data_IF_775475703945
#
_entry.id   IF_775475703945
#
_cell.length_a   1.000
_cell.length_b   1.000
_cell.length_c   1.000
_cell.angle_alpha   90.00
_cell.angle_beta   90.00
_cell.angle_gamma   90.00
#
_symmetry.space_group_name_H-M   'P 1'
#
loop_
_entity.id
_entity.type
_entity.pdbx_description
1 polymer ?
#
# COMPACT_ATOMS: atom_id res chain seq x y z
N UNK A 1 3.44 45.72 2.66
CA UNK A 1 2.50 44.57 2.93
C UNK A 1 2.46 43.72 0.83
N UNK A 2 3.24 42.23 1.05
CA UNK A 2 2.98 41.93 -0.21
C UNK A 2 2.99 40.39 0.19
N UNK A 3 1.61 39.71 -0.11
CA UNK A 3 0.80 38.60 0.10
C UNK A 3 1.50 37.52 -1.09
N UNK A 4 2.69 36.78 -0.80
CA UNK A 4 2.90 35.45 -1.52
C UNK A 4 2.08 34.47 -1.69
N UNK A 5 1.39 34.50 -2.78
CA UNK A 5 0.51 33.74 -2.99
C UNK A 5 1.20 32.56 -3.65
N UNK A 6 1.17 30.78 -2.58
CA UNK A 6 1.69 30.08 -2.75
C UNK A 6 1.22 28.91 -3.43
N UNK A 7 1.69 29.17 -4.56
CA UNK A 7 1.29 27.86 -6.27
C UNK A 7 1.57 26.69 -5.70
N UNK A 8 0.32 25.74 -5.16
CA UNK A 8 0.64 24.45 -5.07
C UNK A 8 0.60 23.24 -6.04
N UNK A 9 1.80 23.00 -6.20
CA UNK A 9 2.27 22.31 -7.69
C UNK A 9 1.61 20.64 -7.28
N UNK A 10 0.64 20.71 -7.73
CA UNK A 10 -0.13 19.23 -7.77
C UNK A 10 0.94 18.45 -8.58
N UNK A 11 1.52 17.54 -8.87
CA UNK A 11 2.55 16.26 -9.25
C UNK A 11 1.69 15.82 -10.00
N UNK A 12 1.20 15.48 -11.27
CA UNK A 12 0.56 14.83 -12.13
C UNK A 12 1.10 13.27 -11.91
N UNK A 13 1.66 12.71 -11.72
CA UNK A 13 2.66 11.49 -11.29
C UNK A 13 2.19 10.18 -10.97
N UNK A 14 1.20 10.92 -10.01
CA UNK A 14 0.67 9.51 -8.99
C UNK A 14 -0.84 9.01 -9.15
N UNK A 15 -0.92 8.65 -10.23
CA UNK A 15 -1.77 7.39 -10.82
C UNK A 15 -1.14 6.45 -10.05
N UNK A 16 -2.74 5.72 -9.24
CA UNK A 16 -2.28 4.48 -8.69
C UNK A 16 -2.12 3.41 -9.89
N UNK A 17 -0.62 3.02 -10.26
CA UNK A 17 -0.67 1.93 -11.09
C UNK A 17 -1.25 0.98 -10.17
N UNK A 18 -2.32 0.47 -11.08
CA UNK A 18 -3.14 -0.73 -11.05
C UNK A 18 -2.15 -1.64 -11.55
N UNK A 19 -1.50 -2.74 -10.32
CA UNK A 19 -0.89 -3.77 -10.74
C UNK A 19 -1.17 -4.31 -11.90
N UNK A 20 -0.93 -5.16 -13.32
CA UNK A 20 -1.48 -5.26 -14.11
C UNK A 20 -2.64 -7.45 -14.07
N UNK A 21 -1.54 -7.55 -13.15
CA UNK A 21 -2.28 -9.14 -12.69
C UNK A 21 -3.42 -9.09 -12.03
N UNK A 22 -4.16 -7.74 -11.58
CA UNK A 22 -4.85 -7.34 -11.00
C UNK A 22 -6.09 -7.10 -11.54
N UNK A 23 -6.06 -6.31 -12.74
CA UNK A 23 -6.97 -5.91 -13.81
C UNK A 23 -7.27 -7.05 -14.61
N UNK A 24 -6.50 -8.01 -14.54
CA UNK A 24 -6.62 -9.53 -15.18
C UNK A 24 -7.20 -10.46 -14.76
N UNK A 25 -7.10 -10.40 -13.03
CA UNK A 25 -7.87 -11.27 -12.11
C UNK A 25 -9.35 -10.72 -12.40
N UNK A 26 -10.13 -9.39 -12.26
CA UNK A 26 -11.18 -8.90 -12.30
C UNK A 26 -11.40 -9.18 -13.33
N UNK A 27 -11.04 -9.15 -14.34
CA UNK A 27 -11.33 -9.68 -16.06
C UNK A 27 -11.76 -10.80 -16.07
N UNK A 28 -10.91 -11.66 -15.55
CA UNK A 28 -11.41 -13.04 -15.63
C UNK A 28 -12.56 -13.88 -14.77
N UNK A 29 -12.32 -12.80 -13.82
CA UNK A 29 -14.13 -13.01 -12.64
C UNK A 29 -14.65 -12.44 -13.41
N UNK A 30 -15.06 -11.59 -14.46
CA UNK A 30 -16.08 -10.43 -14.97
C UNK A 30 -16.60 -12.01 -16.48
N UNK A 31 -15.41 -12.12 -17.47
CA UNK A 31 -15.66 -12.45 -18.02
C UNK A 31 -16.05 -14.29 -18.05
N UNK A 32 -16.41 -15.17 -17.19
CA UNK A 32 -16.61 -16.45 -16.99
C UNK A 32 -18.07 -16.37 -17.02
N UNK A 33 -18.84 -16.08 -17.55
CA UNK A 33 -20.40 -16.61 -17.95
C UNK A 33 -20.28 -17.15 -18.25
N UNK A 34 -20.78 -18.95 -18.17
CA UNK A 34 -20.62 -20.05 -18.75
C UNK A 34 -19.99 -20.92 -19.91
N UNK A 35 -19.56 -22.30 -19.06
CA UNK A 35 -19.31 -23.33 -19.87
C UNK A 35 -18.25 -24.28 -19.46
N UNK A 36 -18.71 -25.43 -18.75
CA UNK A 36 -17.66 -26.95 -18.57
C UNK A 36 -17.08 -26.59 -17.18
N UNK A 37 -17.34 -26.56 -15.96
CA UNK A 37 -16.88 -26.91 -15.36
C UNK A 37 -16.77 -28.38 -15.11
N UNK A 38 -15.50 -29.23 -14.37
CA UNK A 38 -14.90 -30.06 -14.18
C UNK A 38 -16.25 -30.24 -12.79
N UNK A 39 -16.94 -30.83 -12.92
CA UNK A 39 -17.72 -31.68 -11.58
C UNK A 39 -16.71 -32.75 -10.63
N UNK A 40 -16.54 -32.03 -9.54
CA UNK A 40 -15.76 -33.15 -8.72
C UNK A 40 -16.87 -34.05 -8.03
N UNK A 41 -16.59 -35.08 -9.00
CA UNK A 41 -17.36 -36.25 -8.43
C UNK A 41 -15.69 -37.43 -8.87
N UNK A 42 -14.54 -37.45 -7.69
CA UNK A 42 -13.63 -38.34 -7.61
C UNK A 42 -13.55 -38.55 -6.00
N UNK A 43 -13.53 -39.85 -5.66
CA UNK A 43 -13.19 -40.04 -4.31
C UNK A 43 -11.89 -39.95 -4.19
N UNK A 44 -11.27 -38.71 -4.03
CA UNK A 44 -10.19 -38.42 -4.14
C UNK A 44 -10.04 -38.65 -2.39
N UNK A 45 -8.54 -39.12 -1.55
CA UNK A 45 -9.05 -38.52 0.02
C UNK A 45 -8.82 -37.01 0.40
N UNK A 46 -10.52 -37.06 0.76
CA UNK A 46 -10.57 -35.70 1.63
C UNK A 46 -10.01 -35.35 2.66
N UNK A 47 -9.27 -34.56 2.31
CA UNK A 47 -8.25 -33.93 3.71
C UNK A 47 -9.33 -32.95 3.88
N UNK A 48 -10.03 -33.17 5.17
CA UNK A 48 -10.61 -32.27 6.27
C UNK A 48 -10.12 -30.63 6.40
N UNK A 49 -11.01 -29.59 5.81
CA UNK A 49 -10.36 -28.26 5.87
C UNK A 49 -10.55 -28.12 8.16
N UNK A 50 -11.37 -28.22 8.35
CA UNK A 50 -11.99 -28.24 9.67
C UNK A 50 -12.86 -28.91 10.22
N UNK A 51 -12.64 -29.40 11.74
CA UNK A 51 -13.78 -30.74 12.17
C UNK A 51 -15.18 -29.92 11.71
N UNK A 52 -15.98 -31.17 11.10
CA UNK A 52 -17.36 -30.93 11.10
C UNK A 52 -17.72 -30.17 9.13
N UNK A 53 -16.24 -29.68 8.79
CA UNK A 53 -16.46 -29.36 7.68
C UNK A 53 -16.18 -30.50 6.00
N UNK A 54 -17.42 -30.78 5.55
CA UNK A 54 -17.38 -31.43 4.82
C UNK A 54 -16.83 -31.17 2.85
N UNK A 55 -16.43 -29.92 2.65
CA UNK A 55 -16.06 -29.38 1.93
C UNK A 55 -14.56 -29.86 1.74
N UNK A 56 -14.11 -30.34 0.33
CA UNK A 56 -12.70 -30.89 0.20
C UNK A 56 -11.83 -29.14 -0.01
N UNK A 57 -10.36 -29.95 0.35
CA UNK A 57 -9.66 -28.71 0.43
C UNK A 57 -9.12 -28.47 -1.33
N UNK A 58 -9.13 -27.54 -2.22
CA UNK A 58 -8.58 -27.85 -3.18
C UNK A 58 -6.90 -27.94 -3.32
N UNK A 59 -6.61 -28.63 -4.26
CA UNK A 59 -4.94 -27.97 -4.58
C UNK A 59 -4.48 -27.05 -4.44
N UNK A 60 -5.04 -25.65 -4.98
CA UNK A 60 -4.81 -24.49 -4.90
C UNK A 60 -4.80 -23.75 -3.45
N UNK A 61 -5.44 -24.58 -2.15
CA UNK A 61 -5.28 -24.18 -1.06
C UNK A 61 -4.08 -24.89 -0.32
N UNK A 62 -4.03 -26.22 -0.94
CA UNK A 62 -3.05 -27.15 0.17
C UNK A 62 -2.24 -26.68 0.99
N UNK A 63 -1.52 -25.50 0.64
CA UNK A 63 -0.50 -24.53 1.90
C UNK A 63 -1.49 -24.22 3.25
N UNK A 64 -2.86 -23.99 3.07
CA UNK A 64 -3.20 -23.60 4.07
C UNK A 64 -4.30 -24.17 4.61
N UNK A 65 -4.09 -25.97 3.65
CA UNK A 65 -5.38 -26.71 4.45
C UNK A 65 -6.54 -26.25 4.79
N UNK A 66 -7.31 -25.16 3.73
CA UNK A 66 -8.78 -24.77 4.44
C UNK A 66 -9.24 -25.08 2.50
N UNK A 67 -10.88 -25.20 2.78
CA UNK A 67 -11.48 -25.16 2.08
C UNK A 67 -11.70 -23.74 1.43
N UNK A 68 -12.35 -23.65 0.01
CA UNK A 68 -12.31 -22.03 -0.39
C UNK A 68 -13.36 -21.21 0.64
N UNK A 69 -14.51 -21.79 0.87
CA UNK A 69 -14.97 -20.96 1.74
C UNK A 69 -15.01 -20.49 3.35
N UNK A 70 -14.18 -21.62 3.58
CA UNK A 70 -13.11 -21.33 5.32
C UNK A 70 -11.50 -20.77 4.89
N UNK A 71 -11.06 -20.84 3.73
CA UNK A 71 -10.26 -19.81 3.33
C UNK A 71 -10.81 -18.40 2.97
N UNK A 72 -11.52 -17.99 2.48
CA UNK A 72 -12.65 -16.69 2.10
C UNK A 72 -12.58 -16.34 3.65
N UNK A 73 -13.57 -16.68 4.02
CA UNK A 73 -13.68 -16.24 5.95
C UNK A 73 -12.48 -16.10 6.72
N UNK A 74 -11.70 -16.78 6.65
CA UNK A 74 -10.46 -16.41 7.58
C UNK A 74 -9.29 -15.28 7.11
N UNK A 75 -10.13 -15.04 5.84
CA UNK A 75 -9.20 -13.67 5.45
C UNK A 75 -9.97 -12.58 5.20
N UNK A 76 -10.86 -12.79 5.39
CA UNK A 76 -12.09 -11.73 5.66
C UNK A 76 -11.91 -10.68 7.30
N UNK A 77 -12.06 -11.94 7.71
CA UNK A 77 -11.71 -12.02 9.42
C UNK A 77 -10.32 -11.57 9.42
N UNK A 78 -9.28 -11.22 9.02
CA UNK A 78 -7.77 -10.86 9.14
C UNK A 78 -7.66 -9.53 8.96
N UNK A 79 -8.42 -9.42 7.35
CA UNK A 79 -8.80 -8.09 7.09
C UNK A 79 -9.49 -7.18 7.51
N UNK A 80 -10.78 -7.75 8.70
CA UNK A 80 -11.43 -6.85 9.78
C UNK A 80 -10.33 -6.60 11.05
N UNK A 81 -9.57 -7.41 11.15
CA UNK A 81 -8.64 -7.55 12.68
C UNK A 81 -7.35 -5.91 11.56
N UNK A 82 -7.02 -6.53 10.73
CA UNK A 82 -6.13 -5.24 10.61
C UNK A 82 -6.74 -4.08 9.87
N UNK A 83 -7.73 -3.99 9.53
CA UNK A 83 -8.43 -2.86 9.48
C UNK A 83 -8.39 -1.54 10.68
N UNK A 84 -8.84 -2.72 12.15
CA UNK A 84 -8.71 -2.03 13.09
C UNK A 84 -6.95 -1.21 13.65
N UNK A 85 -6.36 -2.60 13.57
CA UNK A 85 -5.20 -1.93 13.87
C UNK A 85 -4.09 -0.87 12.87
N UNK A 86 -4.41 -0.59 11.65
CA UNK A 86 -4.37 0.23 10.63
C UNK A 86 -5.05 1.83 10.98
N UNK A 87 -6.33 1.64 11.82
CA UNK A 87 -7.10 2.83 12.31
C UNK A 87 -6.72 3.16 13.71
N UNK A 88 -6.42 2.62 14.28
CA UNK A 88 -5.84 2.64 15.32
C UNK A 88 -4.39 3.34 15.21
N UNK A 89 -3.36 3.04 14.28
CA UNK A 89 -2.46 3.00 14.18
C UNK A 89 -1.10 2.46 14.84
N UNK A 90 -1.97 1.11 15.39
CA UNK A 90 -1.37 0.55 16.34
C UNK A 90 -0.40 -0.38 15.61
N UNK A 91 -0.07 -0.68 14.32
CA UNK A 91 0.61 -1.45 13.80
C UNK A 91 2.54 -0.87 13.13
N UNK A 92 3.40 -1.09 13.94
CA UNK A 92 4.63 -1.30 13.79
C UNK A 92 5.21 -0.94 12.43
N UNK A 93 6.39 -0.80 11.83
CA UNK A 93 6.91 -0.83 10.43
C UNK A 93 6.84 -2.63 10.18
N UNK A 94 7.68 -3.30 11.01
CA UNK A 94 7.82 -4.55 10.93
C UNK A 94 6.20 -5.60 10.40
N UNK A 95 5.52 -5.05 11.60
CA UNK A 95 3.60 -5.39 10.97
C UNK A 95 3.12 -5.22 9.80
N UNK A 96 3.69 -3.75 9.88
CA UNK A 96 2.90 -3.40 8.26
C UNK A 96 3.66 -4.09 6.80
N UNK A 97 4.51 -4.24 7.30
CA UNK A 97 5.85 -5.34 6.27
C UNK A 97 4.85 -6.64 6.39
N UNK A 98 5.01 -7.45 7.53
CA UNK A 98 3.89 -8.50 7.83
C UNK A 98 2.66 -8.87 7.19
N UNK A 99 1.74 -7.87 7.18
CA UNK A 99 0.68 -7.70 6.61
C UNK A 99 0.58 -7.68 5.22
N UNK A 100 1.43 -6.53 4.76
CA UNK A 100 1.30 -6.45 3.34
C UNK A 100 2.02 -8.01 2.67
N UNK A 101 2.71 -8.49 2.89
CA UNK A 101 3.02 -10.10 2.40
C UNK A 101 1.70 -10.97 2.81
N UNK A 102 1.08 -10.80 4.06
CA UNK A 102 0.35 -11.62 4.25
C UNK A 102 -1.28 -11.15 3.13
N UNK A 103 -1.69 -10.01 2.87
CA UNK A 103 -2.45 -9.31 1.65
C UNK A 103 -2.14 -9.95 0.26
N UNK A 104 -0.58 -10.03 -0.04
CA UNK A 104 -0.31 -10.06 -1.43
C UNK A 104 -0.30 -11.55 -1.75
N UNK A 105 0.02 -12.41 -0.23
CA UNK A 105 0.12 -14.07 -0.63
C UNK A 105 -1.41 -14.22 -0.75
N UNK A 106 -2.56 -13.83 0.24
CA UNK A 106 -4.15 -13.91 -0.03
C UNK A 106 -4.40 -13.74 -1.00
N UNK A 107 -4.25 -12.58 -1.53
CA UNK A 107 -4.71 -12.21 -3.01
C UNK A 107 -4.35 -12.86 -4.07
N UNK A 108 -3.03 -13.71 -4.01
CA UNK A 108 -2.83 -14.89 -4.96
C UNK A 108 -3.29 -16.05 -5.10
N UNK A 109 -4.00 -16.64 -3.66
CA UNK A 109 -4.05 -17.44 -3.42
C UNK A 109 -5.81 -17.73 -3.89
N UNK A 110 -6.40 -16.68 -3.83
CA UNK A 110 -7.79 -16.11 -4.06
C UNK A 110 -8.09 -15.84 -5.75
N UNK A 111 -6.44 -15.77 -5.99
CA UNK A 111 -6.83 -15.34 -8.02
C UNK A 111 -6.33 -16.41 -8.40
N UNK A 112 -5.42 -17.53 -7.70
CA UNK A 112 -5.95 -18.88 -8.34
C UNK A 112 -7.08 -19.86 -8.29
N UNK A 113 -7.66 -20.14 -7.12
CA UNK A 113 -8.87 -20.02 -6.86
C UNK A 113 -10.00 -19.92 -7.51
N UNK A 114 -10.05 -18.56 -7.95
CA UNK A 114 -11.17 -18.45 -9.13
C UNK A 114 -10.92 -18.06 -10.37
N UNK A 115 -9.45 -18.38 -10.51
CA UNK A 115 -9.22 -18.53 -12.43
C UNK A 115 -8.72 -20.48 -12.49
N UNK A 116 -8.90 -21.30 -11.17
CA UNK A 116 -8.94 -22.39 -11.84
C UNK A 116 -10.65 -23.20 -11.17
N UNK A 117 -10.90 -23.09 -10.23
CA UNK A 117 -12.25 -23.19 -10.20
C UNK A 117 -13.78 -22.90 -10.70
N UNK A 118 -14.45 -24.03 -11.00
CA UNK A 118 -15.77 -23.42 -11.24
C UNK A 118 -16.56 -23.04 -9.66
N UNK A 119 -16.88 -21.66 -9.58
CA UNK A 119 -17.17 -21.61 -8.07
C UNK A 119 -18.71 -21.36 -8.48
N UNK A 120 -19.61 -21.18 -7.43
CA UNK A 120 -20.89 -20.94 -7.68
C UNK A 120 -20.97 -19.11 -7.54
N UNK A 121 -21.71 -18.83 -8.19
CA UNK A 121 -21.89 -16.97 -8.21
C UNK A 121 -21.91 -16.57 -6.87
N UNK A 122 -22.27 -16.85 -6.17
CA UNK A 122 -22.52 -16.64 -4.47
C UNK A 122 -20.69 -16.28 -4.21
N UNK A 123 -20.24 -17.24 -4.00
CA UNK A 123 -19.09 -18.08 -3.97
C UNK A 123 -17.79 -16.43 -4.75
N UNK A 124 -18.16 -16.69 -6.44
CA UNK A 124 -17.71 -15.67 -7.02
C UNK A 124 -17.31 -13.59 -6.39
N UNK A 125 -19.09 -13.57 -5.92
CA UNK A 125 -19.18 -12.44 -5.02
C UNK A 125 -18.49 -12.12 -4.16
N UNK A 126 -18.59 -13.05 -3.23
CA UNK A 126 -17.71 -13.03 -1.86
C UNK A 126 -16.40 -13.15 -1.96
N UNK A 127 -15.63 -13.71 -2.80
CA UNK A 127 -14.44 -13.30 -3.29
C UNK A 127 -13.94 -12.19 -3.78
N UNK A 128 -14.92 -11.53 -5.00
CA UNK A 128 -14.54 -10.48 -5.17
C UNK A 128 -14.80 -9.05 -3.84
N UNK A 129 -15.65 -9.56 -2.97
CA UNK A 129 -16.09 -8.54 -2.06
C UNK A 129 -14.44 -8.49 -1.28
N UNK A 130 -14.14 -9.91 -1.17
CA UNK A 130 -12.66 -10.03 0.07
C UNK A 130 -11.47 -9.62 -0.81
N UNK A 131 -11.23 -9.27 -2.36
CA UNK A 131 -10.55 -8.50 -2.95
C UNK A 131 -10.28 -7.48 -2.47
N UNK A 132 -11.61 -6.88 -2.79
CA UNK A 132 -12.09 -5.06 -2.49
C UNK A 132 -11.36 -5.03 -1.36
N UNK A 133 -11.46 -5.31 -0.38
CA UNK A 133 -11.10 -5.19 0.96
C UNK A 133 -9.46 -5.44 1.01
N UNK A 134 -8.97 -6.51 0.40
CA UNK A 134 -7.05 -6.50 0.72
C UNK A 134 -6.93 -5.32 -0.41
N UNK A 135 -7.21 -5.34 -1.35
CA UNK A 135 -6.70 -4.02 -2.03
C UNK A 135 -6.93 -2.44 -1.21
N UNK A 136 -7.96 -2.09 -1.04
CA UNK A 136 -8.47 -1.06 0.42
C UNK A 136 -7.48 -1.58 1.36
N UNK A 137 -7.24 -2.39 2.19
CA UNK A 137 -6.46 -2.23 3.30
C UNK A 137 -4.52 -2.03 2.55
N UNK A 138 -4.42 -2.36 1.25
CA UNK A 138 -3.26 -2.59 1.02
C UNK A 138 -2.56 -0.63 0.78
N UNK A 139 -3.87 -0.12 0.25
CA UNK A 139 -3.43 1.38 0.02
C UNK A 139 -3.34 2.27 0.82
N UNK A 140 -4.21 1.43 2.26
CA UNK A 140 -4.26 2.36 2.98
C UNK A 140 -2.97 2.27 3.68
N UNK A 141 -2.47 1.02 3.95
CA UNK A 141 -1.09 0.85 4.51
C UNK A 141 0.08 1.55 3.64
N UNK A 142 -0.01 1.46 2.10
CA UNK A 142 0.55 2.73 1.40
C UNK A 142 0.48 4.25 1.88
N UNK A 143 -0.80 4.47 2.16
CA UNK A 143 -0.96 5.79 2.05
C UNK A 143 -0.68 6.51 3.56
N UNK A 144 -0.86 5.80 4.87
CA UNK A 144 -0.22 5.81 6.01
C UNK A 144 1.17 6.17 6.31
N UNK A 145 1.66 6.94 6.69
CA UNK A 145 2.76 7.68 6.89
C UNK A 145 3.29 6.82 8.08
N UNK A 146 4.49 5.68 7.01
CA UNK A 146 5.86 5.31 8.03
C UNK A 146 5.84 6.43 8.69
N UNK A 147 6.36 6.15 9.90
CA UNK A 147 6.41 7.12 10.96
C UNK A 147 8.06 8.05 10.81
N UNK A 148 8.36 8.84 9.76
CA UNK A 148 9.36 9.68 9.18
C UNK A 148 7.90 10.93 10.04
N UNK A 149 8.57 11.08 11.72
CA UNK A 149 8.18 12.14 12.21
C UNK A 149 9.16 13.27 11.03
N UNK A 150 8.68 14.22 10.69
CA UNK A 150 8.99 15.59 10.73
C UNK A 150 10.28 15.73 11.30
N UNK A 151 11.69 15.64 11.28
CA UNK A 151 12.30 15.74 12.08
C UNK A 151 12.28 17.71 11.77
N UNK A 152 11.40 17.63 13.05
CA UNK A 152 11.37 19.30 13.46
C UNK A 152 12.57 19.24 13.94
N UNK A 153 13.24 20.19 12.66
CA UNK A 153 14.54 21.35 12.66
C UNK A 153 14.24 22.33 13.82
N UNK A 154 14.56 21.31 15.43
CA UNK A 154 14.86 22.42 15.90
C UNK A 154 15.48 23.68 15.55
N UNK A 155 14.84 25.00 15.19
CA UNK A 155 16.04 26.19 14.87
C UNK A 155 16.76 26.46 17.00
N UNK A 156 17.63 25.93 16.28
CA UNK A 156 18.52 26.45 17.89
C UNK A 156 18.38 28.21 17.50
N UNK A 157 18.53 28.51 19.07
CA UNK A 157 18.05 29.75 18.94
C UNK A 157 19.57 30.40 19.36
N UNK A 158 20.18 30.93 18.74
CA UNK A 158 21.05 31.90 18.81
C UNK A 158 22.18 31.47 19.87
N UNK A 159 23.06 30.97 18.73
CA UNK A 159 24.82 31.67 19.28
C UNK A 159 25.41 33.37 18.58
N UNK A 160 25.12 33.92 18.45
CA UNK A 160 25.49 35.25 18.22
C UNK A 160 27.16 35.32 18.44
N UNK A 161 27.95 34.88 17.85
CA UNK A 161 29.29 35.79 17.96
C UNK A 161 29.38 37.22 16.91
N UNK A 162 30.37 38.16 17.73
CA UNK A 162 30.91 39.64 17.47
C UNK A 162 30.87 39.90 16.19
N UNK A 163 30.76 41.23 15.50
CA UNK A 163 30.90 41.57 14.07
C UNK A 163 32.72 41.87 14.31
N UNK A 164 33.47 41.17 13.23
CA UNK A 164 34.58 41.43 12.95
C UNK A 164 35.31 40.79 11.72
N UNK A 165 35.38 41.78 11.10
CA UNK A 165 36.25 42.02 9.80
C UNK A 165 35.97 41.59 8.67
N UNK A 166 35.17 42.55 7.68
CA UNK A 166 35.39 42.59 6.35
C UNK A 166 36.54 42.73 6.08
N UNK A 167 37.54 41.94 4.84
CA UNK A 167 38.74 42.46 4.38
C UNK A 167 38.05 43.32 3.27
N UNK A 168 38.55 44.58 2.96
CA UNK A 168 38.17 45.23 2.05
C UNK A 168 38.97 45.04 0.31
N UNK A 169 38.00 44.73 -0.42
CA UNK A 169 38.60 44.75 -1.88
C UNK A 169 37.04 45.31 -2.43
N UNK A 170 37.15 46.35 -2.78
CA UNK A 170 36.78 47.05 -4.09
C UNK A 170 36.20 48.62 -4.06
N UNK A 171 37.37 48.99 -4.44
CA UNK A 171 37.62 50.28 -5.37
C UNK A 171 38.51 51.09 -5.77
N UNK A 172 39.27 50.32 -7.14
CA UNK A 172 40.19 51.10 -7.95
C UNK A 172 39.51 52.36 -8.67
N UNK A 173 40.43 53.52 -8.62
CA UNK A 173 40.20 54.73 -9.76
C UNK A 173 39.19 55.96 -9.76
N UNK A 174 39.05 56.82 -9.32
CA UNK A 174 39.58 57.81 -10.24
C UNK A 174 39.65 59.04 -10.02
N UNK A 175 40.95 59.43 -9.63
CA UNK A 175 41.83 60.94 -10.23
C UNK A 175 40.89 62.01 -9.57
N UNK A 176 41.94 63.23 -9.47
CA UNK A 176 42.11 64.62 -9.69
C UNK A 176 41.51 65.66 -8.10
N UNK A 177 42.65 66.36 -8.02
CA UNK A 177 43.03 67.65 -8.02
C UNK A 177 42.44 69.12 -6.79
N UNK A 178 43.61 69.59 -6.37
CA UNK A 178 43.30 70.87 -6.58
C UNK A 178 43.98 71.00 -4.66
N UNK A 179 44.14 71.69 -3.94
CA UNK A 179 45.28 72.67 -4.02
C UNK A 179 45.51 72.98 -2.53
N UNK A 180 47.47 72.81 -2.60
CA UNK A 180 48.47 73.50 -2.00
C UNK A 180 48.07 74.28 -0.88
N UNK A 181 48.56 74.20 0.59
CA UNK A 181 49.60 75.13 0.94
C UNK A 181 49.08 76.24 1.48
N UNK A 182 49.12 76.69 2.88
CA UNK A 182 49.57 77.58 3.90
C UNK A 182 48.86 78.77 3.67
#
# INVERSE_FOLDING_TARGET
MRHAKGRIHANPASLPVIPPLILLTLASLLHKNGVGGVWMDRPNEHRACIPRCKLPVPTELDSVGLCVHHFTWSVEEACAEMHRQVALRQATVERRAEMATYLSESALLLARVSSNLCLSDDLKRRILCTFLSLMNLRENLERAPGGHAPELRVFAPGLFPTPAVMPDWLNSESNASVRSQV
#
